data_IF_945182981446
#
_entry.id   IF_945182981446
#
_cell.length_a   1.000
_cell.length_b   1.000
_cell.length_c   1.000
_cell.angle_alpha   90.00
_cell.angle_beta   90.00
_cell.angle_gamma   90.00
#
_symmetry.space_group_name_H-M   'P 1'
#
loop_
_entity.id
_entity.type
_entity.pdbx_description
1 polymer ?
#
# COMPACT_ATOMS: atom_id res chain seq x y z
N UNK A 1 6.39 -27.29 -17.91
CA UNK A 1 6.40 -26.99 -16.40
C UNK A 1 7.43 -26.40 -15.94
N UNK A 2 7.32 -25.27 -15.56
CA UNK A 2 7.79 -24.49 -14.59
C UNK A 2 6.89 -22.98 -14.49
N UNK A 3 6.08 -22.81 -14.16
CA UNK A 3 5.25 -22.21 -13.68
C UNK A 3 6.48 -20.48 -13.11
N UNK A 4 6.52 -19.46 -14.21
CA UNK A 4 7.41 -17.88 -13.77
C UNK A 4 6.03 -17.93 -12.49
N UNK A 5 5.95 -17.85 -11.09
CA UNK A 5 5.38 -16.71 -10.77
C UNK A 5 5.61 -15.16 -10.68
N UNK A 6 5.21 -14.98 -11.71
CA UNK A 6 5.04 -13.20 -11.77
C UNK A 6 3.90 -12.67 -10.28
N UNK A 7 4.73 -12.77 -9.29
CA UNK A 7 4.36 -12.08 -8.39
C UNK A 7 4.59 -10.48 -8.34
N UNK A 8 3.57 -9.71 -8.84
CA UNK A 8 3.08 -8.36 -9.18
C UNK A 8 3.25 -8.03 -7.79
N UNK A 9 4.32 -7.72 -7.09
CA UNK A 9 4.73 -6.99 -5.62
C UNK A 9 4.07 -5.59 -5.80
N UNK A 10 2.81 -5.24 -5.19
CA UNK A 10 2.13 -3.64 -5.20
C UNK A 10 3.05 -3.20 -4.71
N UNK A 11 3.19 -2.05 -4.73
CA UNK A 11 4.35 -0.82 -4.66
C UNK A 11 3.98 -0.61 -3.41
N UNK A 12 4.49 -0.90 -2.30
CA UNK A 12 4.71 -0.89 -0.66
C UNK A 12 4.38 0.68 -0.60
N UNK A 13 3.43 0.91 0.67
CA UNK A 13 3.50 2.43 1.02
C UNK A 13 3.68 2.54 2.36
N UNK A 14 4.38 3.62 2.39
CA UNK A 14 4.72 3.80 3.95
C UNK A 14 4.46 5.48 4.14
N UNK A 15 4.12 5.74 5.29
CA UNK A 15 3.64 7.06 5.94
C UNK A 15 4.93 7.37 6.77
N UNK A 16 5.41 9.05 6.07
CA UNK A 16 6.36 9.54 6.82
C UNK A 16 5.61 11.00 6.92
N UNK A 17 5.62 11.52 7.99
CA UNK A 17 5.78 13.34 8.32
C UNK A 17 4.27 13.84 7.40
N UNK A 18 3.13 12.53 7.49
CA UNK A 18 2.35 13.48 6.85
C UNK A 18 1.60 12.72 5.00
N UNK A 19 2.79 12.15 4.22
CA UNK A 19 3.26 12.11 3.60
C UNK A 19 2.96 10.62 3.21
N UNK A 20 2.27 10.16 2.08
CA UNK A 20 2.28 8.58 1.57
C UNK A 20 3.37 8.39 1.24
N UNK A 21 4.73 7.56 0.79
CA UNK A 21 5.34 7.21 0.29
C UNK A 21 5.69 6.25 -0.20
N UNK A 22 5.69 6.01 -1.65
CA UNK A 22 5.72 4.68 -2.61
C UNK A 22 7.21 4.28 -2.90
N UNK A 23 7.56 2.74 -2.49
CA UNK A 23 8.69 1.84 -2.06
C UNK A 23 8.38 1.13 -3.08
N UNK A 24 9.91 0.94 -3.73
CA UNK A 24 9.84 -0.52 -4.46
C UNK A 24 11.58 -1.19 -4.55
N UNK A 25 11.96 -1.94 -4.73
CA UNK A 25 12.80 -2.68 -4.71
C UNK A 25 14.48 -2.15 -5.16
N UNK A 26 15.39 -2.36 -4.65
CA UNK A 26 17.09 -1.58 -5.06
C UNK A 26 17.14 -1.89 -6.32
N UNK A 27 17.37 -1.77 -7.24
CA UNK A 27 17.28 -1.30 -8.90
C UNK A 27 16.36 -0.89 -9.54
N UNK A 28 14.73 -0.57 -9.05
CA UNK A 28 14.02 -0.12 -9.97
C UNK A 28 14.25 1.53 -9.85
N UNK A 29 13.12 1.85 -10.88
CA UNK A 29 13.07 3.35 -10.61
C UNK A 29 12.51 3.97 -9.21
N UNK A 30 11.89 3.40 -8.76
CA UNK A 30 11.40 3.76 -7.06
C UNK A 30 12.48 3.98 -6.28
N UNK A 31 12.10 4.77 -5.68
CA UNK A 31 12.79 4.84 -4.00
C UNK A 31 12.90 4.12 -3.25
N UNK A 32 14.24 3.94 -2.46
CA UNK A 32 14.27 2.96 -1.13
C UNK A 32 13.32 3.64 -0.23
N UNK A 33 13.16 2.65 0.75
CA UNK A 33 12.21 3.32 2.26
C UNK A 33 13.07 4.30 2.90
N UNK A 34 14.68 4.87 2.32
CA UNK A 34 14.97 5.52 3.21
C UNK A 34 15.17 6.95 2.72
N UNK A 35 15.13 6.77 1.20
CA UNK A 35 15.09 7.74 0.26
C UNK A 35 13.83 8.63 0.22
N UNK A 36 12.78 7.45 0.51
CA UNK A 36 11.30 8.18 0.44
C UNK A 36 11.15 9.24 1.81
N UNK A 37 11.89 8.51 2.68
CA UNK A 37 11.19 8.90 4.20
C UNK A 37 11.98 10.25 4.33
N UNK A 38 13.36 10.70 3.84
CA UNK A 38 14.22 11.40 3.50
C UNK A 38 13.49 13.22 2.59
N UNK A 39 13.30 12.85 1.58
CA UNK A 39 12.24 13.13 0.80
C UNK A 39 10.94 13.59 1.29
N UNK A 40 10.16 12.88 1.97
CA UNK A 40 8.70 13.55 2.46
C UNK A 40 8.90 14.19 3.96
N UNK A 41 10.18 13.90 4.74
CA UNK A 41 10.36 15.05 5.80
C UNK A 41 10.78 16.38 5.36
N UNK A 42 11.88 16.69 4.34
CA UNK A 42 11.90 17.50 3.31
C UNK A 42 10.92 18.15 2.62
N UNK A 43 9.71 18.00 1.98
CA UNK A 43 8.69 17.88 2.04
C UNK A 43 7.66 18.54 3.10
N UNK A 44 7.67 18.41 3.85
CA UNK A 44 7.30 18.68 5.14
C UNK A 44 7.76 20.00 5.85
N UNK A 45 8.80 20.14 5.45
CA UNK A 45 9.50 21.41 5.82
C UNK A 45 10.85 21.45 6.80
N UNK A 46 10.64 19.82 7.29
CA UNK A 46 11.89 19.52 7.74
C UNK A 46 13.44 20.23 7.75
N UNK A 47 13.83 20.13 8.43
CA UNK A 47 15.47 20.47 8.38
C UNK A 47 16.34 19.08 8.26
N UNK A 48 17.27 18.63 8.05
CA UNK A 48 18.27 17.54 7.81
C UNK A 48 18.58 16.77 9.31
N UNK A 49 18.35 17.98 10.16
CA UNK A 49 18.59 17.62 11.79
C UNK A 49 17.84 16.87 12.46
N UNK A 50 16.29 17.56 12.23
CA UNK A 50 15.19 17.19 12.80
C UNK A 50 14.57 15.35 11.98
N UNK A 51 15.15 15.50 10.57
CA UNK A 51 14.62 13.83 9.83
C UNK A 51 15.54 12.97 10.75
N UNK A 52 17.09 13.96 10.96
CA UNK A 52 17.76 12.70 11.40
C UNK A 52 17.39 12.23 12.89
N UNK A 53 17.09 13.36 13.88
CA UNK A 53 16.54 12.81 15.11
C UNK A 53 15.11 12.07 14.88
N UNK A 54 14.07 12.23 14.37
CA UNK A 54 12.93 11.49 14.20
C UNK A 54 13.36 10.04 13.56
N UNK A 55 14.44 9.91 12.67
CA UNK A 55 14.61 8.51 11.97
C UNK A 55 15.36 7.60 12.68
N UNK A 56 16.16 8.41 13.77
CA UNK A 56 17.23 7.64 15.22
C UNK A 56 18.51 7.54 14.27
N UNK A 57 19.19 8.07 13.08
CA UNK A 57 20.24 8.02 12.98
C UNK A 57 21.05 9.42 12.38
N UNK A 58 22.67 9.29 12.05
CA UNK A 58 23.14 10.54 11.88
C UNK A 58 22.47 11.90 11.05
N UNK A 59 22.82 12.74 11.42
CA UNK A 59 22.70 13.54 10.29
C UNK A 59 23.62 13.73 9.09
N UNK A 60 24.88 13.69 9.04
CA UNK A 60 25.57 12.30 8.00
C UNK A 60 24.91 11.68 6.83
N UNK A 61 24.05 10.75 7.82
CA UNK A 61 23.60 9.49 6.80
C UNK A 61 22.90 10.65 5.56
N UNK A 62 21.94 11.26 6.64
CA UNK A 62 20.66 11.94 6.35
C UNK A 62 20.69 13.05 4.59
N UNK A 63 22.13 13.64 5.18
CA UNK A 63 22.70 14.32 4.13
C UNK A 63 23.36 13.79 2.63
N UNK A 64 24.03 12.74 2.82
CA UNK A 64 24.28 11.77 1.91
C UNK A 64 23.17 10.97 1.45
N UNK A 65 21.98 10.80 1.52
CA UNK A 65 20.42 10.13 1.41
C UNK A 65 20.24 11.08 0.53
N UNK A 66 20.21 12.47 0.91
CA UNK A 66 19.48 13.60 0.01
C UNK A 66 20.51 14.06 -1.28
N UNK A 67 21.66 14.08 -1.15
CA UNK A 67 22.78 13.75 -2.00
C UNK A 67 22.29 12.81 -3.74
N UNK A 68 22.50 11.48 -2.72
CA UNK A 68 21.81 10.26 -3.74
C UNK A 68 20.41 10.72 -4.54
N UNK A 69 19.44 11.56 -3.68
CA UNK A 69 18.35 11.82 -4.09
C UNK A 69 18.09 13.03 -5.10
N UNK A 70 18.56 13.83 -4.73
CA UNK A 70 19.34 15.58 -5.93
C UNK A 70 20.25 14.60 -7.00
N UNK A 71 20.53 13.69 -7.11
CA UNK A 71 21.26 12.73 -8.23
C UNK A 71 20.58 12.04 -8.83
N UNK A 72 19.76 11.00 -8.39
CA UNK A 72 18.99 10.22 -8.92
C UNK A 72 17.41 11.18 -9.75
N UNK A 73 17.21 12.31 -8.68
CA UNK A 73 16.20 12.80 -9.70
C UNK A 73 16.77 13.79 -10.44
N UNK A 74 17.97 14.78 -10.57
CA UNK A 74 18.59 15.18 -11.45
C UNK A 74 18.25 16.60 -10.80
N UNK A 75 17.97 16.28 -9.50
CA UNK A 75 17.82 17.92 -8.82
C UNK A 75 18.97 19.01 -8.53
N UNK A 76 18.89 20.08 -8.60
CA UNK A 76 19.78 21.50 -8.26
C UNK A 76 19.51 21.49 -6.69
N UNK A 77 18.23 21.68 -5.94
CA UNK A 77 18.21 22.55 -4.80
C UNK A 77 17.18 21.15 -4.13
N UNK A 78 16.32 21.35 -2.96
CA UNK A 78 15.63 20.00 -2.25
C UNK A 78 14.50 20.70 -2.23
N UNK A 79 14.15 22.06 -3.08
CA UNK A 79 12.42 22.50 -3.60
C UNK A 79 12.25 21.79 -4.77
N UNK A 80 13.26 20.96 -5.74
CA UNK A 80 13.14 20.78 -7.07
C UNK A 80 13.15 19.23 -6.98
N UNK A 81 13.95 18.77 -5.87
CA UNK A 81 13.65 17.25 -5.97
C UNK A 81 12.24 16.84 -5.21
N UNK A 82 12.05 17.38 -4.28
CA UNK A 82 10.52 17.45 -3.98
C UNK A 82 9.15 17.63 -4.68
N UNK A 83 9.81 18.67 -5.92
CA UNK A 83 8.47 18.30 -7.13
C UNK A 83 8.79 17.27 -8.17
N UNK A 84 10.42 17.18 -8.04
CA UNK A 84 9.93 15.65 -9.16
C UNK A 84 9.65 14.34 -8.41
N UNK A 85 10.38 14.62 -6.99
CA UNK A 85 9.34 13.46 -6.60
C UNK A 85 7.86 13.24 -6.44
N UNK A 86 7.23 14.46 -6.12
CA UNK A 86 5.28 14.18 -6.14
C UNK A 86 5.26 14.08 -7.93
N UNK A 87 6.08 14.41 -8.91
CA UNK A 87 5.49 14.09 -10.07
C UNK A 87 5.52 12.68 -10.23
N UNK A 88 6.78 12.25 -10.16
CA UNK A 88 7.28 10.67 -10.30
C UNK A 88 6.32 9.79 -9.27
N UNK A 89 5.53 10.46 -8.55
CA UNK A 89 5.03 9.42 -7.80
C UNK A 89 5.36 9.01 -6.39
N UNK A 90 6.54 9.55 -6.19
CA UNK A 90 7.93 8.88 -4.69
C UNK A 90 6.46 9.29 -3.55
N UNK A 91 6.26 10.39 -3.31
CA UNK A 91 5.86 11.00 -2.04
C UNK A 91 4.47 11.54 -2.53
N UNK A 92 3.30 11.53 -1.74
CA UNK A 92 2.09 12.19 -2.31
C UNK A 92 1.64 12.64 -1.29
N UNK A 93 0.99 14.00 -0.92
CA UNK A 93 0.51 14.25 0.27
C UNK A 93 -0.65 13.58 0.51
N UNK A 94 -0.88 13.16 1.89
CA UNK A 94 -2.39 12.40 2.15
C UNK A 94 -4.14 12.65 2.05
N UNK A 95 -3.65 13.88 2.38
CA UNK A 95 -4.88 14.92 1.75
C UNK A 95 -5.45 14.61 -0.04
N UNK A 96 -4.01 14.53 -0.59
CA UNK A 96 -4.07 14.48 -2.10
C UNK A 96 -4.91 12.76 -2.31
N UNK A 97 -3.48 12.26 -1.50
CA UNK A 97 -4.56 10.54 -1.52
C UNK A 97 -5.93 10.53 -1.62
N UNK A 98 -6.47 10.85 -0.21
CA UNK A 98 -7.48 10.73 -0.03
C UNK A 98 -8.66 11.72 -0.72
N UNK A 99 -8.73 12.99 -1.39
CA UNK A 99 -9.16 13.34 -2.32
C UNK A 99 -9.29 12.75 -3.71
N UNK A 100 -8.19 11.99 -4.14
CA UNK A 100 -8.31 11.12 -5.28
C UNK A 100 -9.42 10.22 -4.96
N UNK A 101 -8.92 9.30 -3.90
CA UNK A 101 -9.79 8.11 -3.58
C UNK A 101 -11.53 8.94 -3.32
N UNK A 102 -12.02 9.90 -2.67
CA UNK A 102 -13.06 10.56 -2.69
C UNK A 102 -13.67 10.90 -4.09
N UNK A 103 -12.83 11.27 -5.39
CA UNK A 103 -12.87 11.69 -6.51
C UNK A 103 -13.43 10.58 -7.32
N UNK A 104 -13.25 9.22 -7.08
CA UNK A 104 -13.25 7.97 -8.04
C UNK A 104 -15.12 7.59 -7.63
N UNK A 105 -16.07 7.61 -8.04
CA UNK A 105 -17.11 7.20 -7.53
C UNK A 105 -17.55 5.85 -8.09
N UNK A 106 -16.68 5.53 -8.96
CA UNK A 106 -16.95 3.69 -9.76
C UNK A 106 -15.45 3.19 -8.73
N UNK A 107 -14.78 2.74 -7.67
CA UNK A 107 -14.56 2.50 -6.89
C UNK A 107 -15.52 1.30 -5.78
N UNK A 108 -16.49 2.08 -5.83
CA UNK A 108 -17.92 1.33 -5.25
C UNK A 108 -18.24 0.28 -5.85
N UNK A 109 -18.63 0.66 -7.60
CA UNK A 109 -18.80 -0.47 -7.99
C UNK A 109 -18.22 -1.78 -8.43
N UNK A 110 -17.13 -1.58 -8.33
CA UNK A 110 -15.88 -2.90 -7.92
C UNK A 110 -16.24 -3.64 -6.95
N UNK A 111 -16.84 -3.11 -5.95
CA UNK A 111 -16.95 -3.57 -4.29
C UNK A 111 -17.98 -4.50 -4.04
N UNK A 112 -19.26 -4.43 -5.20
CA UNK A 112 -20.12 -4.76 -4.90
C UNK A 112 -20.19 -6.10 -6.32
N UNK A 113 -19.16 -6.76 -6.25
CA UNK A 113 -19.92 -7.99 -6.86
C UNK A 113 -20.23 -9.02 -5.45
N UNK A 114 -21.73 -9.60 -5.54
CA UNK A 114 -21.89 -10.45 -4.40
C UNK A 114 -21.50 -11.40 -4.74
N UNK A 115 -21.05 -12.07 -3.76
CA UNK A 115 -20.42 -13.81 -4.23
C UNK A 115 -21.80 -14.40 -4.85
N UNK A 116 -21.66 -14.85 -5.92
CA UNK A 116 -22.45 -15.66 -6.32
C UNK A 116 -22.55 -16.68 -5.77
N UNK A 117 -23.72 -17.30 -4.69
CA UNK A 117 -24.03 -17.98 -4.32
C UNK A 117 -24.26 -19.37 -4.73
N UNK A 118 -22.94 -20.40 -5.48
CA UNK A 118 -23.75 -21.29 -5.69
C UNK A 118 -24.63 -22.28 -4.79
N UNK A 119 -25.99 -21.83 -4.67
CA UNK A 119 -27.04 -22.83 -3.94
C UNK A 119 -26.90 -23.70 -5.04
N UNK A 120 -26.19 -25.08 -4.74
CA UNK A 120 -25.92 -26.09 -4.90
C UNK A 120 -27.23 -27.22 -4.21
N UNK A 121 -27.94 -27.42 -4.57
CA UNK A 121 -29.65 -27.69 -3.81
C UNK A 121 -29.17 -28.83 -3.67
N UNK A 122 -28.98 -28.77 -2.03
CA UNK A 122 -28.70 -30.87 -1.52
C UNK A 122 -30.52 -31.14 -1.40
N UNK A 123 -30.68 -31.53 -2.46
CA UNK A 123 -32.13 -32.65 -2.62
C UNK A 123 -31.56 -33.89 -1.67
N UNK A 124 -31.85 -33.10 -0.14
CA UNK A 124 -31.70 -34.12 0.60
C UNK A 124 -33.54 -35.22 0.82
N UNK A 125 -33.32 -36.11 -0.12
CA UNK A 125 -34.07 -37.12 0.13
C UNK A 125 -34.61 -37.78 1.16
N UNK A 126 -35.59 -37.07 1.80
CA UNK A 126 -35.77 -37.79 3.12
C UNK A 126 -35.91 -39.01 2.91
N UNK A 127 -35.23 -40.51 3.68
CA UNK A 127 -35.60 -41.14 4.33
C UNK A 127 -36.63 -41.03 5.49
N UNK A 128 -37.26 -41.16 5.07
CA UNK A 128 -38.08 -41.51 6.35
C UNK A 128 -37.99 -43.09 7.29
N UNK A 129 -37.07 -42.78 7.72
CA UNK A 129 -36.99 -43.93 8.79
C UNK A 129 -38.19 -43.84 9.93
N UNK A 130 -39.54 -44.79 9.83
CA UNK A 130 -40.63 -44.93 10.49
C UNK A 130 -39.73 -45.32 12.08
N UNK A 131 -40.12 -44.58 13.05
CA UNK A 131 -39.36 -45.38 14.30
C UNK A 131 -40.89 -44.89 15.19
N UNK A 132 -41.89 -45.77 15.04
CA UNK A 132 -43.05 -45.46 16.32
C UNK A 132 -42.66 -46.65 17.58
N UNK A 133 -42.75 -45.99 18.35
CA UNK A 133 -42.63 -46.32 19.84
C UNK A 133 -44.00 -46.89 20.31
N UNK A 134 -43.24 -48.26 21.03
CA UNK A 134 -44.06 -49.16 21.60
C UNK A 134 -45.73 -48.66 22.24
N UNK A 135 -46.71 -49.88 21.63
CA UNK A 135 -48.03 -49.80 22.94
C UNK A 135 -48.09 -51.16 23.50
N UNK A 136 -48.20 -51.27 24.73
CA UNK A 136 -48.31 -52.69 25.29
C UNK A 136 -49.79 -53.41 24.60
N UNK A 137 -49.99 -54.75 25.06
CA UNK A 137 -51.02 -55.50 25.03
C UNK A 137 -51.27 -56.38 24.32
N UNK A 138 -50.59 -57.59 24.75
CA UNK A 138 -51.23 -58.94 24.92
C UNK A 138 -50.88 -60.19 25.41
#
# INVERSE_FOLDING_TARGET
MDGGHHMDHAPQHIEFAGFRCCIGKRGSDWPTAKQAQVLAGLAAGMTQKEIARERGISPSTVKSTAEAIYYRLRATRAADAIVKGMRRGWIAPLVLALLVSGLNPHAEAMRHRPPQRTRQQVSATARLTRRDTGSLYA
#
